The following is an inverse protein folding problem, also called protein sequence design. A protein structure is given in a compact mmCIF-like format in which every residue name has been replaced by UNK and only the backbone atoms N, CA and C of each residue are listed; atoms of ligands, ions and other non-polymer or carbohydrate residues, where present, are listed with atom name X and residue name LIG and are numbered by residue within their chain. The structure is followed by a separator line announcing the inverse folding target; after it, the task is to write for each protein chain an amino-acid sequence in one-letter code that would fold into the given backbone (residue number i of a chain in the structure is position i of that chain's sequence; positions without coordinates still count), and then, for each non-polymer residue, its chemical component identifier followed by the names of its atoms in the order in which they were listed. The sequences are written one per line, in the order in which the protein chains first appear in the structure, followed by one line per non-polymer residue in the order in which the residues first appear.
data_IF_026241290866
#
_entry.id   IF_026241290866
#
_cell.length_a   1.000
_cell.length_b   1.000
_cell.length_c   1.000
_cell.angle_alpha   90.00
_cell.angle_beta   90.00
_cell.angle_gamma   90.00
#
_symmetry.space_group_name_H-M   'P 1'
#
loop_
_entity.id
_entity.type
_entity.pdbx_description
1 polymer ?
#
# COMPACT_ATOMS: atom_id res chain seq x y z
N UNK A 1 11.89 -0.50 -14.66
CA UNK A 1 10.37 0.37 -14.25
C UNK A 1 9.74 -1.10 -13.76
N UNK A 2 9.15 -0.70 -12.14
CA UNK A 2 8.48 -1.49 -11.40
C UNK A 2 6.94 -0.69 -11.35
N UNK A 3 6.30 -1.11 -10.76
CA UNK A 3 4.82 -0.27 -10.49
C UNK A 3 4.32 -0.91 -9.22
N UNK A 4 3.70 -0.09 -8.47
CA UNK A 4 2.86 -0.33 -7.23
C UNK A 4 1.62 0.31 -6.63
N UNK A 5 0.62 0.03 -6.11
CA UNK A 5 0.09 0.48 -5.62
C UNK A 5 0.15 0.98 -4.24
N UNK A 6 -0.24 2.32 -3.99
CA UNK A 6 0.00 3.01 -2.88
C UNK A 6 -1.11 3.01 -2.11
N UNK A 7 -2.24 2.72 -1.04
CA UNK A 7 -3.03 2.86 0.22
C UNK A 7 -2.71 3.72 0.61
N UNK A 8 -3.40 5.03 1.02
CA UNK A 8 -3.06 5.96 2.19
C UNK A 8 -4.39 5.84 2.88
N UNK A 9 -3.96 5.83 4.20
CA UNK A 9 -5.64 5.58 5.36
C UNK A 9 -5.29 7.06 5.88
N UNK A 10 -6.80 7.71 5.96
CA UNK A 10 -6.58 8.84 6.99
C UNK A 10 -6.74 7.96 8.48
N UNK A 11 -6.62 9.36 9.59
CA UNK A 11 -6.66 8.85 11.09
C UNK A 11 -7.84 8.04 11.44
N UNK A 12 -7.64 6.50 11.77
CA UNK A 12 -8.94 5.78 12.35
C UNK A 12 -9.55 6.25 13.87
N UNK A 13 -10.87 5.84 13.98
CA UNK A 13 -11.73 6.48 15.11
C UNK A 13 -10.70 5.90 16.19
N UNK A 14 -10.53 4.12 15.86
CA UNK A 14 -9.84 3.60 17.12
C UNK A 14 -8.59 2.58 16.74
N UNK A 15 -7.01 3.86 16.90
CA UNK A 15 -5.82 3.45 16.38
C UNK A 15 -5.47 1.79 16.68
N UNK A 16 -6.02 1.61 18.00
CA UNK A 16 -5.58 0.14 18.20
C UNK A 16 -6.42 -0.95 17.64
N UNK A 17 -7.47 -0.53 17.24
CA UNK A 17 -8.24 -1.30 16.87
C UNK A 17 -7.93 -1.61 14.94
N UNK A 18 -7.23 -0.09 14.39
CA UNK A 18 -7.27 -0.34 13.02
C UNK A 18 -6.23 -1.52 13.32
N UNK A 19 -5.01 -1.03 14.16
CA UNK A 19 -3.46 -1.91 13.63
C UNK A 19 -3.52 -2.86 14.01
N UNK A 20 -4.69 -4.02 14.75
CA UNK A 20 -4.88 -5.01 15.43
C UNK A 20 -5.28 -5.61 14.07
N UNK A 21 -6.19 -5.24 13.29
CA UNK A 21 -6.93 -5.97 12.24
C UNK A 21 -6.33 -6.19 10.74
N UNK A 22 -5.68 -4.67 10.85
CA UNK A 22 -4.69 -4.81 9.62
C UNK A 22 -3.64 -5.95 9.91
N UNK A 23 -2.99 -6.44 10.90
CA UNK A 23 -1.82 -6.99 11.54
C UNK A 23 -2.57 -8.24 11.01
N UNK A 24 -3.64 -8.66 11.82
CA UNK A 24 -4.15 -9.84 11.96
C UNK A 24 -4.67 -10.37 10.98
N UNK A 25 -4.93 -9.63 10.29
CA UNK A 25 -6.25 -9.88 8.72
C UNK A 25 -6.06 -9.41 8.15
N UNK A 26 -5.38 -8.73 7.70
CA UNK A 26 -5.34 -7.97 6.42
C UNK A 26 -3.90 -8.57 5.56
N UNK A 27 -3.12 -7.72 6.51
CA UNK A 27 -1.66 -8.59 5.81
C UNK A 27 -2.16 -9.79 5.45
N UNK A 28 -2.25 -10.81 5.83
CA UNK A 28 -2.44 -11.76 5.49
C UNK A 28 -3.28 -12.35 3.79
N UNK A 29 -4.68 -11.19 4.08
CA UNK A 29 -5.36 -11.46 2.49
C UNK A 29 -4.44 -10.77 1.40
N UNK A 30 -3.53 -9.71 1.78
CA UNK A 30 -2.24 -8.52 0.66
C UNK A 30 -1.62 -9.70 0.56
N UNK A 31 -0.92 -10.55 1.42
CA UNK A 31 -0.27 -11.45 0.99
C UNK A 31 -0.14 -12.67 -0.01
N UNK A 32 -1.70 -13.19 -0.21
CA UNK A 32 -2.34 -13.73 -1.08
C UNK A 32 -2.98 -13.42 -2.58
N UNK A 33 -2.37 -11.87 -2.84
CA UNK A 33 -2.45 -11.12 -4.31
C UNK A 33 -1.27 -12.14 -5.50
N UNK A 34 -1.88 -12.37 -6.18
CA UNK A 34 -1.02 -12.59 -7.41
C UNK A 34 -0.01 -11.78 -7.70
N UNK A 35 1.01 -12.04 -7.85
CA UNK A 35 2.59 -11.48 -8.54
C UNK A 35 3.15 -10.30 -7.63
N UNK A 36 2.47 -10.39 -6.19
CA UNK A 36 2.96 -8.93 -5.37
C UNK A 36 4.70 -9.98 -5.49
N UNK A 37 5.72 -8.60 -5.82
CA UNK A 37 6.41 -8.58 -5.22
C UNK A 37 7.34 -8.31 -3.89
N UNK A 38 6.71 -7.21 -3.73
CA UNK A 38 6.96 -6.62 -2.15
C UNK A 38 5.57 -6.02 -1.34
N UNK A 39 5.60 -5.92 -0.26
CA UNK A 39 4.66 -5.59 0.53
C UNK A 39 4.78 -4.72 1.99
N UNK A 40 4.95 -3.34 1.95
CA UNK A 40 5.27 -2.58 3.40
C UNK A 40 3.80 -2.14 3.43
N UNK A 41 3.87 -1.17 5.31
CA UNK A 41 3.09 -0.05 5.22
C UNK A 41 3.68 -0.25 6.34
N UNK A 42 3.17 1.08 7.14
CA UNK A 42 4.13 2.33 8.13
C UNK A 42 3.10 3.14 8.21
N UNK A 43 3.11 3.73 9.34
CA UNK A 43 2.67 5.06 10.02
C UNK A 43 3.40 5.78 9.58
N UNK A 44 2.70 7.49 9.68
CA UNK A 44 3.08 8.28 8.74
C UNK A 44 3.63 9.28 10.07
N UNK A 45 4.41 10.28 9.75
CA UNK A 45 4.62 11.50 11.10
C UNK A 45 5.12 12.42 10.04
N UNK A 46 4.49 13.41 10.34
CA UNK A 46 4.69 14.92 10.00
C UNK A 46 6.40 15.33 10.08
N UNK A 47 7.11 15.85 9.03
CA UNK A 47 8.05 16.41 8.88
C UNK A 47 8.08 18.05 9.35
N UNK A 48 7.36 18.62 9.67
CA UNK A 48 6.55 19.90 10.24
C UNK A 48 6.32 19.02 11.83
N UNK A 49 5.66 20.36 12.04
CA UNK A 49 4.67 20.52 13.31
C UNK A 49 3.25 20.04 12.76
N UNK A 50 2.28 19.39 13.74
CA UNK A 50 1.18 19.06 13.05
C UNK A 50 1.07 17.81 13.03
N UNK A 51 -0.15 17.61 12.44
CA UNK A 51 -0.68 15.96 12.36
C UNK A 51 -0.36 15.47 10.65
N UNK A 52 0.24 14.42 10.33
CA UNK A 52 0.53 14.50 8.71
C UNK A 52 -0.91 14.18 8.19
N UNK A 53 -1.24 14.22 6.63
CA UNK A 53 -2.07 14.27 5.76
C UNK A 53 -2.62 12.41 5.84
N UNK A 54 -1.85 12.04 6.58
CA UNK A 54 -2.74 10.23 6.35
C UNK A 54 -1.99 9.55 7.74
N UNK A 55 -2.69 8.59 8.33
CA UNK A 55 -2.00 7.85 9.67
C UNK A 55 -1.21 6.73 9.50
N UNK A 56 -1.24 6.21 7.87
CA UNK A 56 -0.72 5.21 7.46
C UNK A 56 -0.58 5.11 6.09
N UNK A 57 0.36 4.67 5.83
CA UNK A 57 0.40 4.80 3.88
C UNK A 57 1.38 2.69 3.66
N UNK A 58 0.40 2.32 2.98
CA UNK A 58 0.65 0.98 2.20
C UNK A 58 1.92 0.97 1.21
N UNK A 59 2.42 0.06 0.43
CA UNK A 59 2.81 -0.14 -0.82
C UNK A 59 2.68 -1.40 -1.10
N UNK A 60 2.36 -2.33 -2.45
CA UNK A 60 1.81 -3.00 -2.93
C UNK A 60 2.75 -3.10 -4.04
N UNK A 61 3.82 -4.12 -4.39
CA UNK A 61 5.19 -3.50 -5.22
C UNK A 61 4.86 -5.18 -5.91
N UNK A 62 4.85 -4.53 -7.53
CA UNK A 62 5.20 -5.65 -8.62
C UNK A 62 5.50 -5.36 -9.20
N UNK A 63 6.59 -6.41 -9.95
CA UNK A 63 7.38 -5.87 -11.12
C UNK A 63 7.34 -5.74 -12.16
N UNK A 64 6.25 -5.88 -12.91
CA UNK A 64 5.88 -5.50 -14.03
C UNK A 64 4.54 -4.42 -13.57
N UNK A 65 3.92 -3.49 -14.88
CA UNK A 65 2.41 -3.16 -14.67
C UNK A 65 1.83 -4.41 -15.21
N UNK A 66 1.99 -4.92 -15.38
CA UNK A 66 1.19 -6.11 -16.35
C UNK A 66 0.76 -7.04 -15.17
N UNK A 67 1.52 -7.72 -14.18
CA UNK A 67 1.80 -8.65 -12.90
C UNK A 67 0.43 -7.10 -12.26
N UNK A 68 0.68 -6.12 -11.88
CA UNK A 68 0.00 -5.05 -11.06
C UNK A 68 -1.46 -5.18 -11.74
N UNK A 69 -1.43 -4.90 -13.20
CA UNK A 69 -3.02 -5.15 -14.06
C UNK A 69 -3.94 -6.40 -13.59
N UNK A 70 -3.03 -7.70 -13.55
CA UNK A 70 -3.63 -8.99 -13.69
C UNK A 70 -3.44 -9.26 -11.89
N UNK A 71 -3.28 -8.66 -10.81
CA UNK A 71 -3.90 -8.53 -9.70
C UNK A 71 -4.90 -7.63 -9.33
N UNK A 72 -5.06 -6.55 -9.83
CA UNK A 72 -5.86 -5.56 -9.84
C UNK A 72 -7.68 -6.34 -10.44
N UNK A 73 -7.93 -7.68 -11.01
CA UNK A 73 -8.57 -8.15 -11.32
C UNK A 73 -8.70 -9.60 -10.44
N UNK A 74 -7.58 -9.92 -9.49
CA UNK A 74 -7.73 -11.30 -9.42
C UNK A 74 -9.16 -11.56 -7.96
N UNK A 75 -9.45 -12.58 -7.53
CA UNK A 75 -10.48 -12.50 -6.15
C UNK A 75 -9.81 -12.18 -5.39
N UNK A 76 -8.49 -12.70 -5.06
CA UNK A 76 -7.57 -12.31 -4.03
C UNK A 76 -7.45 -10.30 -3.89
N UNK A 77 -7.29 -9.59 -4.53
CA UNK A 77 -7.37 -8.39 -5.03
C UNK A 77 -8.69 -7.68 -3.97
N UNK A 78 -10.15 -8.79 -4.52
CA UNK A 78 -11.26 -8.16 -4.20
C UNK A 78 -11.41 -8.86 -2.64
N UNK A 79 -10.70 -9.84 -1.95
CA UNK A 79 -11.10 -10.15 -0.57
C UNK A 79 -10.05 -8.50 0.12
N UNK A 80 -8.97 -8.42 -0.20
CA UNK A 80 -8.24 -7.34 0.18
C UNK A 80 -9.25 -6.03 0.48
N UNK A 81 -9.74 -6.21 -0.75
CA UNK A 81 -10.65 -4.17 -0.97
C UNK A 81 -11.60 -4.13 -0.17
N UNK A 82 -12.14 -5.73 -0.24
CA UNK A 82 -12.85 -5.87 1.19
C UNK A 82 -12.77 -5.63 2.21
N UNK A 83 -11.97 -6.12 2.88
CA UNK A 83 -11.27 -5.84 3.86
C UNK A 83 -10.99 -4.21 4.71
N UNK A 84 -10.32 -3.60 3.61
CA UNK A 84 -10.52 -2.43 4.10
C UNK A 84 -11.40 -1.93 4.24
N UNK A 85 -13.12 -2.07 3.81
CA UNK A 85 -14.09 -1.50 4.31
C UNK A 85 -14.75 -1.59 5.86
N UNK A 86 -13.85 -3.02 6.39
CA UNK A 86 -14.25 -3.46 7.70
C UNK A 86 -13.44 -3.07 8.94
N UNK A 87 -12.28 -2.08 7.97
CA UNK A 87 -11.65 -1.39 9.48
C UNK A 87 -11.42 -0.18 8.80
N UNK A 88 -10.97 0.08 7.85
CA UNK A 88 -10.87 1.78 7.36
C UNK A 88 -12.16 2.26 7.48
N UNK A 89 -12.06 3.29 9.12
CA UNK A 89 -13.66 4.35 9.01
C UNK A 89 -12.99 5.69 8.47
N UNK A 90 -11.21 5.44 8.46
CA UNK A 90 -11.21 6.95 7.89
C UNK A 90 -11.23 7.11 6.27
N UNK A 91 -10.91 8.32 5.49
CA UNK A 91 -10.81 7.92 4.33
C UNK A 91 -9.40 7.15 3.78
N UNK A 92 -9.95 6.43 2.67
CA UNK A 92 -8.66 5.74 1.93
C UNK A 92 -8.80 6.58 0.39
N UNK A 93 -7.37 6.49 0.46
CA UNK A 93 -6.92 7.31 -1.24
C UNK A 93 -5.58 6.08 -1.73
N UNK A 94 -6.21 5.95 -2.70
CA UNK A 94 -5.90 4.85 -3.64
C UNK A 94 -5.17 5.01 -4.24
N UNK A 95 -3.85 4.69 -5.25
CA UNK A 95 -3.20 5.04 -6.95
C UNK A 95 -2.27 4.00 -7.22
N UNK A 96 -1.89 4.28 -8.72
CA UNK A 96 -0.88 3.65 -8.95
C UNK A 96 0.13 4.48 -9.22
N UNK A 97 1.54 4.09 -8.50
CA UNK A 97 2.88 4.62 -8.97
C UNK A 97 3.74 3.88 -9.89
N UNK A 98 4.00 4.07 -11.08
CA UNK A 98 4.92 3.78 -11.99
C UNK A 98 6.35 4.39 -10.86
N UNK A 99 7.22 3.07 -10.93
CA UNK A 99 8.56 4.01 -10.18
C UNK A 99 9.92 3.35 -11.01
N UNK A 100 10.80 4.43 -11.22
CA UNK A 100 12.15 4.53 -11.23
C UNK A 100 12.85 4.48 -10.24
N UNK A 101 14.10 3.43 -10.37
CA UNK A 101 15.22 3.11 -9.34
C UNK A 101 15.80 4.23 -9.40
N UNK A 102 16.68 5.30 -8.56
CA UNK A 102 17.79 6.35 -8.32
C UNK A 102 18.46 5.91 -7.70
N UNK A 103 19.74 6.34 -8.06
CA UNK A 103 21.29 6.23 -7.25
C UNK A 103 21.36 7.29 -6.14
N UNK A 104 21.67 7.31 -5.05
CA UNK A 104 22.05 8.65 -4.22
C UNK A 104 22.57 9.47 -4.62
N UNK A 105 23.64 9.34 -5.94
CA UNK A 105 24.13 10.28 -6.41
C UNK A 105 23.36 11.13 -7.74
N UNK A 106 21.79 11.02 -7.74
CA UNK A 106 20.91 11.25 -8.61
C UNK A 106 21.20 10.54 -10.10
N UNK A 107 21.74 9.43 -10.76
CA UNK A 107 21.74 8.60 -11.52
C UNK A 107 20.12 7.60 -11.61
N UNK A 108 19.63 7.60 -13.01
CA UNK A 108 18.50 6.42 -12.82
C UNK A 108 19.47 5.14 -13.07
N UNK A 109 18.34 4.07 -12.34
CA UNK A 109 18.80 2.65 -12.28
C UNK A 109 18.38 2.06 -13.82
N UNK A 110 19.36 0.93 -14.35
CA UNK A 110 18.93 0.28 -15.57
C UNK A 110 17.51 -0.14 -15.44
N UNK A 111 16.88 -0.13 -16.28
CA UNK A 111 15.50 -0.99 -16.19
C UNK A 111 15.52 -2.76 -15.89
N UNK A 112 14.92 -3.21 -15.59
CA UNK A 112 15.03 -4.74 -15.69
C UNK A 112 13.99 -5.28 -16.40
#
# INVERSE_FOLDING_TARGET
MTSQIVVCYGTPTAPEVFDEHYRTKHIPLVGRIPGLSGFTWGKCQSLASGEPPYYAVAHLNFDTNEALQQALVSPQMQDAARDVREFADGAVTMYICHTESVDPGGALQPSR
#
